data_IF_748143646247
#
_entry.id   IF_748143646247
#
_cell.length_a   1.000
_cell.length_b   1.000
_cell.length_c   1.000
_cell.angle_alpha   90.00
_cell.angle_beta   90.00
_cell.angle_gamma   90.00
#
_symmetry.space_group_name_H-M   'P 1'
#
loop_
_entity.id
_entity.type
_entity.pdbx_description
1 polymer ?
#
# COMPACT_ATOMS: atom_id res chain seq x y z
N UNK A 1 -29.58 -2.19 -1.07
CA UNK A 1 -30.10 -2.35 0.05
C UNK A 1 -28.87 -1.30 1.04
N UNK A 2 -28.70 -0.11 1.31
CA UNK A 2 -28.16 0.27 1.87
C UNK A 2 -28.18 0.19 3.40
N UNK A 3 -27.32 -0.06 4.46
CA UNK A 3 -27.77 0.18 5.56
C UNK A 3 -26.79 1.73 6.29
N UNK A 4 -27.79 2.20 6.28
CA UNK A 4 -27.01 3.78 6.59
C UNK A 4 -26.92 3.56 8.39
N UNK A 5 -25.30 4.15 8.36
CA UNK A 5 -24.82 3.67 9.89
C UNK A 5 -25.02 5.20 10.57
N UNK A 6 -25.60 5.36 10.92
CA UNK A 6 -25.95 7.07 11.75
C UNK A 6 -24.45 7.54 12.47
N UNK A 7 -23.71 7.85 11.88
CA UNK A 7 -22.72 8.41 12.97
C UNK A 7 -21.05 8.63 12.79
N UNK A 8 -20.60 8.22 11.13
CA UNK A 8 -19.56 8.03 10.75
C UNK A 8 -19.10 8.84 9.34
N UNK A 9 -20.21 9.34 8.87
CA UNK A 9 -20.25 9.53 7.43
C UNK A 9 -18.96 11.45 6.74
N UNK A 10 -18.58 11.67 7.76
CA UNK A 10 -17.16 12.46 7.68
C UNK A 10 -16.22 12.50 7.55
N UNK A 11 -15.58 11.48 8.83
CA UNK A 11 -14.61 10.54 8.54
C UNK A 11 -14.38 9.68 7.24
N UNK A 12 -15.07 8.61 7.12
CA UNK A 12 -15.33 8.13 6.11
C UNK A 12 -15.02 8.56 4.52
N UNK A 13 -16.06 9.70 4.47
CA UNK A 13 -15.70 10.65 3.41
C UNK A 13 -14.15 11.19 3.38
N UNK A 14 -13.72 11.70 4.31
CA UNK A 14 -12.35 12.13 4.13
C UNK A 14 -10.93 10.95 4.17
N UNK A 15 -11.72 9.87 4.42
CA UNK A 15 -10.76 8.60 4.33
C UNK A 15 -10.67 8.11 2.90
N UNK A 16 -12.24 8.32 2.14
CA UNK A 16 -12.56 8.25 0.79
C UNK A 16 -11.71 8.79 -0.20
N UNK A 17 -12.04 10.35 0.33
CA UNK A 17 -11.46 11.67 -0.45
C UNK A 17 -9.98 11.72 -0.29
N UNK A 18 -8.85 10.66 0.93
CA UNK A 18 -7.34 10.94 0.85
C UNK A 18 -6.74 9.39 0.17
N UNK A 19 -7.81 8.31 0.31
CA UNK A 19 -7.41 7.13 -0.96
C UNK A 19 -7.10 7.35 -2.36
N UNK A 20 -8.32 8.54 -2.77
CA UNK A 20 -8.02 8.79 -3.63
C UNK A 20 -7.01 9.54 -4.49
N UNK A 21 -6.51 11.13 -3.27
CA UNK A 21 -5.65 11.71 -3.33
C UNK A 21 -4.48 10.45 -3.56
N UNK A 22 -4.02 9.98 -2.23
CA UNK A 22 -3.10 8.92 -2.94
C UNK A 22 -2.94 8.21 -4.21
N UNK A 23 -3.54 7.67 -4.50
CA UNK A 23 -4.06 6.98 -6.22
C UNK A 23 -3.28 8.21 -6.92
N UNK A 24 -4.06 8.88 -6.83
CA UNK A 24 -3.79 9.99 -8.50
C UNK A 24 -2.37 10.72 -7.86
N UNK A 25 -1.90 11.09 -6.91
CA UNK A 25 -0.82 11.37 -7.40
C UNK A 25 0.26 10.62 -6.58
N UNK A 26 0.40 9.45 -6.35
CA UNK A 26 1.39 8.38 -6.16
C UNK A 26 1.44 7.43 -7.68
N UNK A 27 0.31 7.47 -8.34
CA UNK A 27 0.77 6.91 -9.61
C UNK A 27 0.99 8.44 -10.73
N UNK A 28 0.59 9.12 -10.18
CA UNK A 28 1.48 10.57 -11.43
C UNK A 28 2.69 10.16 -11.31
N UNK A 29 2.99 10.01 -9.90
CA UNK A 29 4.49 10.23 -9.60
C UNK A 29 5.49 9.27 -9.98
N UNK A 30 5.05 7.73 -10.01
CA UNK A 30 5.51 6.71 -10.28
C UNK A 30 5.54 6.87 -11.87
N UNK A 31 4.78 7.51 -12.46
CA UNK A 31 4.73 7.27 -13.94
C UNK A 31 6.44 8.50 -14.56
N UNK A 32 5.88 9.36 -13.58
CA UNK A 32 7.23 10.65 -13.85
C UNK A 32 8.75 10.22 -13.68
N UNK A 33 8.67 9.13 -12.52
CA UNK A 33 9.80 8.40 -12.59
C UNK A 33 10.11 7.73 -13.01
N UNK A 34 9.29 6.76 -14.08
CA UNK A 34 9.53 5.63 -14.76
C UNK A 34 9.81 6.48 -16.42
N UNK A 35 9.84 7.94 -16.76
CA UNK A 35 9.54 8.78 -17.80
C UNK A 35 11.14 10.13 -17.77
N UNK A 36 11.69 9.48 -16.90
CA UNK A 36 12.93 9.89 -16.22
C UNK A 36 14.03 9.44 -17.34
N UNK A 37 15.66 10.21 -17.48
CA UNK A 37 16.48 9.85 -18.55
C UNK A 37 17.31 9.07 -17.41
N UNK A 38 17.54 8.53 -16.57
CA UNK A 38 18.06 7.89 -15.73
C UNK A 38 16.56 7.37 -14.60
N UNK A 39 15.90 6.43 -14.98
CA UNK A 39 14.59 5.91 -14.38
C UNK A 39 14.65 5.15 -12.66
N UNK A 40 14.30 5.94 -12.35
CA UNK A 40 14.01 5.33 -10.95
C UNK A 40 13.15 3.40 -10.61
N UNK A 41 12.65 4.17 -11.67
CA UNK A 41 11.52 2.99 -12.18
C UNK A 41 11.67 2.11 -13.05
N UNK A 42 12.02 0.86 -13.16
CA UNK A 42 12.27 -0.12 -14.24
C UNK A 42 11.23 0.31 -15.49
N UNK A 43 11.44 0.27 -16.49
CA UNK A 43 9.90 0.58 -17.74
C UNK A 43 9.36 -0.44 -18.39
N UNK A 44 10.24 -1.72 -17.48
CA UNK A 44 9.09 -2.86 -17.95
C UNK A 44 8.15 -3.36 -17.12
N UNK A 45 8.28 -2.75 -15.83
CA UNK A 45 7.06 -3.11 -14.58
C UNK A 45 5.65 -2.56 -15.05
N UNK A 46 4.92 -3.38 -14.87
CA UNK A 46 3.80 -2.96 -15.93
C UNK A 46 3.01 -2.24 -14.14
N UNK A 47 2.76 -1.27 -13.73
CA UNK A 47 2.57 -0.52 -12.66
C UNK A 47 0.14 -0.77 -12.92
N UNK A 48 0.13 -1.22 -14.08
CA UNK A 48 -1.46 -1.32 -14.43
C UNK A 48 -1.22 -3.45 -13.73
N UNK A 49 -0.31 -3.80 -13.67
CA UNK A 49 -0.84 -4.70 -13.24
C UNK A 49 0.36 -6.09 -12.55
N UNK A 50 0.36 -5.80 -11.27
CA UNK A 50 1.51 -6.22 -10.52
C UNK A 50 1.79 -7.51 -10.07
N UNK A 51 -0.07 -8.31 -10.46
CA UNK A 51 0.01 -9.58 -10.41
C UNK A 51 0.52 -10.83 -10.19
N UNK A 52 1.26 -10.59 -11.60
CA UNK A 52 2.02 -11.69 -12.46
C UNK A 52 3.61 -11.43 -11.61
N UNK A 53 4.27 -10.21 -11.22
CA UNK A 53 5.14 -9.64 -10.60
C UNK A 53 5.36 -10.81 -9.34
N UNK A 54 6.96 -10.42 -8.89
CA UNK A 54 7.62 -10.80 -7.87
C UNK A 54 7.56 -10.00 -7.16
N UNK A 55 7.85 -9.93 -5.79
CA UNK A 55 7.94 -8.51 -4.83
C UNK A 55 8.67 -7.66 -5.02
N UNK A 56 8.03 -6.48 -5.23
CA UNK A 56 9.16 -5.15 -6.45
C UNK A 56 10.05 -4.73 -5.59
N UNK A 57 11.41 -5.63 -4.99
CA UNK A 57 12.20 -4.85 -4.08
C UNK A 57 13.31 -4.40 -4.63
N UNK A 58 13.59 -4.29 -5.89
CA UNK A 58 14.50 -3.17 -6.47
C UNK A 58 13.72 -1.93 -6.49
N UNK A 59 12.55 -1.75 -7.15
CA UNK A 59 12.03 -0.68 -6.93
C UNK A 59 11.54 0.24 -5.57
N UNK A 60 11.55 -0.44 -4.35
CA UNK A 60 11.40 -0.58 -3.23
C UNK A 60 12.16 0.45 -2.31
N UNK A 61 13.67 -0.26 -3.01
CA UNK A 61 14.66 -0.17 -2.22
C UNK A 61 15.21 1.51 -3.05
N UNK A 62 15.08 1.60 -4.45
CA UNK A 62 15.59 2.53 -5.16
C UNK A 62 14.65 4.25 -4.32
N UNK A 63 13.31 3.89 -4.57
CA UNK A 63 12.21 4.74 -3.82
C UNK A 63 12.97 4.76 -2.17
N UNK A 64 12.94 4.31 -1.64
CA UNK A 64 13.80 4.36 -0.51
C UNK A 64 15.03 5.41 -0.23
N UNK A 65 15.68 4.96 -1.11
CA UNK A 65 17.20 5.74 -1.48
C UNK A 65 17.42 6.86 -2.15
N UNK A 66 16.35 7.12 -2.70
CA UNK A 66 15.92 8.20 -3.33
C UNK A 66 16.35 9.97 -2.82
N UNK A 67 16.47 10.99 -3.67
CA UNK A 67 16.50 12.34 -2.83
C UNK A 67 15.00 12.59 -2.54
N UNK A 68 13.85 12.01 -2.63
CA UNK A 68 12.36 12.21 -2.64
C UNK A 68 12.19 12.74 -0.74
N UNK A 69 11.19 13.57 -0.35
CA UNK A 69 11.09 13.74 0.74
C UNK A 69 10.63 12.37 1.46
N UNK A 70 10.59 12.63 2.59
CA UNK A 70 10.03 11.19 3.59
C UNK A 70 8.81 10.88 3.24
N UNK A 71 8.24 11.71 3.52
CA UNK A 71 6.93 11.35 3.17
C UNK A 71 6.12 11.22 1.54
N UNK A 72 7.12 11.83 0.71
CA UNK A 72 7.21 11.21 -1.09
C UNK A 72 7.56 9.83 -1.21
N UNK A 73 8.31 9.53 -0.26
CA UNK A 73 9.75 7.65 -0.14
C UNK A 73 7.79 6.55 0.76
N UNK A 74 7.42 7.71 1.28
CA UNK A 74 6.12 6.95 2.32
C UNK A 74 5.07 6.20 1.41
N UNK A 75 4.65 7.44 1.06
CA UNK A 75 3.15 7.87 0.20
C UNK A 75 3.35 6.36 -1.24
N UNK A 76 4.79 6.49 -1.88
CA UNK A 76 5.29 5.39 -3.03
C UNK A 76 5.07 4.69 -2.55
N UNK A 77 6.01 4.46 -1.79
CA UNK A 77 6.37 2.96 -1.05
C UNK A 77 5.00 1.99 -0.70
N UNK A 78 3.79 3.13 0.21
CA UNK A 78 2.52 2.51 0.50
C UNK A 78 2.04 2.12 -0.29
N UNK A 79 1.82 2.94 -1.90
CA UNK A 79 1.21 2.95 -3.14
C UNK A 79 1.80 1.65 -3.62
N UNK A 80 2.84 1.11 -4.26
CA UNK A 80 3.42 0.15 -4.71
C UNK A 80 3.09 -1.01 -4.09
N UNK A 81 3.32 -1.00 -2.87
CA UNK A 81 2.88 -2.27 -2.00
C UNK A 81 1.79 -2.75 -2.07
N UNK A 82 0.84 -1.86 -1.84
CA UNK A 82 -0.51 -1.95 -2.01
C UNK A 82 -1.13 -2.30 -3.11
N UNK A 83 -1.09 -1.41 -4.05
CA UNK A 83 -0.91 -2.14 -5.30
C UNK A 83 -1.14 -3.79 -6.08
N UNK A 84 0.29 -3.81 -5.34
CA UNK A 84 1.35 -5.27 -5.35
C UNK A 84 -0.08 -6.32 -4.94
N UNK A 85 0.34 -6.01 -3.47
CA UNK A 85 -0.87 -7.03 -2.61
C UNK A 85 -1.92 -6.90 -3.40
N UNK A 86 -2.83 -6.30 -3.92
CA UNK A 86 -4.09 -5.93 -3.86
C UNK A 86 -4.23 -7.10 -5.32
N UNK A 87 -3.30 -6.98 -6.67
CA UNK A 87 -3.63 -7.21 -7.57
C UNK A 87 -2.97 -9.22 -7.45
N UNK A 88 -2.37 -9.86 -6.08
CA UNK A 88 -1.36 -10.82 -5.36
C UNK A 88 -2.76 -11.65 -5.43
N UNK A 89 -3.85 -10.93 -4.03
CA UNK A 89 -4.44 -11.39 -3.51
C UNK A 89 -6.22 -10.77 -3.34
N UNK A 90 -5.78 -9.79 -4.10
CA UNK A 90 -7.61 -9.14 -4.16
C UNK A 90 -7.78 -8.26 -2.64
N UNK A 91 -9.42 -7.96 -2.23
CA UNK A 91 -9.58 -6.99 -1.40
C UNK A 91 -9.91 -5.61 -1.46
N UNK A 92 -9.92 -4.41 -0.75
CA UNK A 92 -9.75 -3.48 -0.91
C UNK A 92 -8.75 -2.87 -0.50
N UNK A 93 -8.66 -1.46 -0.71
CA UNK A 93 -8.02 -0.54 0.12
C UNK A 93 -8.85 0.17 1.60
N UNK A 94 -8.10 -0.23 2.41
CA UNK A 94 -9.32 0.38 3.92
C UNK A 94 -8.21 1.07 5.04
N UNK A 95 -8.91 1.43 5.77
CA UNK A 95 -8.18 2.43 6.89
C UNK A 95 -7.74 1.05 8.21
N UNK A 96 -6.42 1.29 8.02
CA UNK A 96 -6.11 0.62 9.52
C UNK A 96 -6.20 0.86 10.71
N UNK A 97 -7.34 1.62 11.88
CA UNK A 97 -7.04 1.51 12.69
C UNK A 97 -5.94 1.63 13.61
N UNK A 98 -5.00 2.24 14.15
CA UNK A 98 -3.67 2.31 15.16
C UNK A 98 -4.04 3.07 16.46
N UNK A 99 -3.59 1.88 17.27
CA UNK A 99 -4.08 2.28 18.89
C UNK A 99 -2.69 3.15 19.26
N UNK A 100 -3.25 4.61 18.99
CA UNK A 100 -2.13 5.48 19.32
C UNK A 100 -2.52 7.24 19.93
N UNK A 101 -2.46 7.84 21.24
CA UNK A 101 -2.37 8.51 21.64
C UNK A 101 -2.56 10.43 21.08
N UNK A 102 -2.00 9.78 19.76
CA UNK A 102 -1.66 11.02 19.03
C UNK A 102 -2.33 10.97 17.70
N UNK A 103 -3.34 11.53 17.33
CA UNK A 103 -4.22 11.55 15.73
C UNK A 103 -3.69 12.24 14.56
N UNK A 104 -2.82 13.24 14.67
CA UNK A 104 -2.56 14.54 14.04
C UNK A 104 -0.91 13.59 13.22
N UNK A 105 -0.45 13.30 13.70
CA UNK A 105 0.65 12.17 13.19
C UNK A 105 -0.18 11.09 12.13
N UNK A 106 -1.35 10.68 12.58
CA UNK A 106 -2.08 8.99 11.78
C UNK A 106 -3.08 9.63 10.80
N UNK A 107 -2.78 10.74 10.31
CA UNK A 107 -3.92 11.46 9.49
C UNK A 107 -3.40 11.46 7.85
N UNK A 108 -2.01 10.53 7.84
CA UNK A 108 -0.93 10.64 6.94
C UNK A 108 -0.94 8.74 6.22
N UNK A 109 -1.23 8.34 7.04
CA UNK A 109 -1.08 6.80 7.00
C UNK A 109 -1.39 5.56 7.42
N UNK A 110 -2.87 5.61 7.81
CA UNK A 110 -3.44 4.55 8.23
C UNK A 110 -3.70 3.60 7.34
N UNK A 111 -3.08 3.40 6.19
CA UNK A 111 -3.88 3.06 4.88
C UNK A 111 -3.10 1.32 4.82
N UNK A 112 -4.01 0.48 4.96
CA UNK A 112 -3.52 -1.06 4.38
C UNK A 112 -5.20 -1.70 3.36
N UNK A 113 -4.66 -2.99 3.47
CA UNK A 113 -5.75 -3.87 2.47
C UNK A 113 -6.57 -4.29 3.57
N UNK A 114 -7.70 -5.26 3.22
CA UNK A 114 -9.31 -5.49 3.73
C UNK A 114 -9.53 -6.85 2.49
N UNK A 115 -9.58 -7.61 3.50
CA UNK A 115 -10.80 -8.80 2.82
C UNK A 115 -12.36 -8.48 2.72
N UNK A 116 -13.01 -9.00 1.54
CA UNK A 116 -14.27 -8.74 1.30
C UNK A 116 -15.44 -8.72 2.60
N UNK A 117 -14.57 -8.99 3.57
CA UNK A 117 -15.58 -9.31 4.76
C UNK A 117 -15.26 -7.81 5.75
N UNK A 118 -14.18 -6.78 5.58
CA UNK A 118 -13.71 -6.11 6.02
C UNK A 118 -12.62 -6.13 7.18
N UNK A 119 -11.94 -7.29 6.99
CA UNK A 119 -11.37 -7.70 8.25
C UNK A 119 -9.47 -7.04 7.33
N UNK A 120 -8.94 -6.33 7.73
CA UNK A 120 -7.78 -6.14 7.94
C UNK A 120 -6.36 -7.43 7.63
N UNK A 121 -5.78 -7.30 6.34
CA UNK A 121 -5.11 -8.39 5.99
C UNK A 121 -4.02 -7.63 6.29
N UNK A 122 -3.49 -6.17 5.90
CA UNK A 122 -2.10 -5.90 5.65
C UNK A 122 -2.03 -4.85 6.07
N UNK A 123 -1.48 -4.09 6.59
CA UNK A 123 -0.99 -2.72 7.61
C UNK A 123 0.47 -2.19 6.59
N UNK A 124 -0.40 -1.99 5.04
CA UNK A 124 0.72 -1.42 4.28
C UNK A 124 1.21 -0.21 4.55
N UNK A 125 0.68 0.83 4.97
CA UNK A 125 1.37 2.12 5.28
C UNK A 125 2.70 2.12 6.35
N UNK A 126 2.02 1.38 7.20
CA UNK A 126 2.57 0.83 8.82
C UNK A 126 4.38 0.19 8.02
N UNK A 127 4.26 -0.81 7.12
CA UNK A 127 5.30 -1.52 6.30
C UNK A 127 6.02 -0.81 5.61
N UNK A 128 5.46 0.09 4.93
CA UNK A 128 6.02 1.28 4.34
C UNK A 128 6.75 2.42 5.00
N UNK A 129 6.62 3.10 6.43
CA UNK A 129 7.40 3.61 7.08
C UNK A 129 8.27 2.79 7.88
N UNK A 130 8.46 1.93 7.79
CA UNK A 130 9.47 0.79 8.74
C UNK A 130 10.24 0.48 7.66
N UNK A 131 10.12 0.21 6.33
CA UNK A 131 11.29 0.16 5.38
C UNK A 131 12.06 1.83 5.35
N UNK A 132 10.77 2.80 5.20
CA UNK A 132 11.49 4.28 4.75
C UNK A 132 12.76 4.72 6.47
N UNK A 133 12.33 3.60 7.47
CA UNK A 133 13.26 4.06 8.86
C UNK A 133 14.41 2.76 8.55
N UNK A 134 14.81 2.20 7.42
CA UNK A 134 15.43 1.31 7.35
C UNK A 134 15.12 -0.19 8.42
N UNK A 135 14.36 -0.66 7.72
CA UNK A 135 13.95 -2.21 7.99
C UNK A 135 14.44 -3.14 7.14
N UNK A 136 14.88 -4.19 7.81
CA UNK A 136 15.72 -5.01 6.62
C UNK A 136 14.43 -5.57 5.60
N UNK A 137 15.25 -5.18 4.37
CA UNK A 137 14.61 -5.81 3.21
C UNK A 137 14.39 -7.29 3.06
N UNK A 138 14.88 -8.00 3.23
CA UNK A 138 14.69 -9.43 3.59
C UNK A 138 13.80 -10.06 4.29
N UNK A 139 13.77 -8.83 5.38
CA UNK A 139 12.75 -9.86 6.70
C UNK A 139 10.90 -9.21 5.52
N UNK A 140 11.26 -7.90 5.21
CA UNK A 140 9.93 -7.57 4.96
C UNK A 140 9.45 -7.93 3.68
N UNK A 141 10.70 -8.39 2.42
CA UNK A 141 9.80 -9.35 1.32
C UNK A 141 9.51 -10.75 1.81
N UNK A 142 10.05 -11.70 2.57
CA UNK A 142 9.39 -12.73 3.15
C UNK A 142 7.93 -12.46 3.87
N UNK A 143 8.01 -11.18 4.58
CA UNK A 143 6.94 -11.35 5.57
C UNK A 143 5.57 -11.07 4.03
N UNK A 144 5.57 -9.75 3.48
CA UNK A 144 4.79 -9.90 2.47
C UNK A 144 4.56 -11.24 1.39
N UNK A 145 5.54 -11.99 1.01
CA UNK A 145 4.60 -13.05 0.06
C UNK A 145 4.22 -14.60 1.13
N UNK A 146 5.16 -14.07 2.44
CA UNK A 146 4.14 -15.05 3.53
C UNK A 146 2.63 -14.55 3.87
N UNK A 147 2.59 -13.46 3.64
CA UNK A 147 0.82 -13.21 3.85
C UNK A 147 0.08 -13.77 2.35
N UNK A 148 0.78 -13.02 0.76
CA UNK A 148 0.14 -13.56 0.13
C UNK A 148 -0.15 -15.20 -0.14
N UNK A 149 0.51 -15.83 0.20
CA UNK A 149 0.46 -17.04 0.61
C UNK A 149 -0.43 -17.87 1.12
N UNK A 150 -0.38 -17.10 2.77
CA UNK A 150 -1.56 -17.77 3.41
C UNK A 150 -2.71 -17.14 3.03
N UNK A 151 -2.87 -16.00 2.49
CA UNK A 151 -4.13 -15.32 2.02
C UNK A 151 -4.88 -16.51 1.04
N UNK A 152 -3.93 -17.01 0.08
CA UNK A 152 -4.81 -18.04 -1.23
C UNK A 152 -4.62 -19.22 -0.90
N UNK A 153 -4.03 -19.66 0.15
CA UNK A 153 -4.69 -20.95 0.85
C UNK A 153 -5.92 -20.97 1.84
N UNK A 154 -6.29 -19.74 2.03
CA UNK A 154 -7.18 -19.25 3.14
C UNK A 154 -8.70 -19.33 1.67
N UNK A 155 -8.39 -18.52 1.08
CA UNK A 155 -9.78 -19.06 -0.58
C UNK A 155 -9.52 -19.97 -0.74
N UNK A 156 -8.72 -20.98 -1.08
CA UNK A 156 -8.67 -22.21 -1.74
C UNK A 156 -9.78 -23.54 -0.76
N UNK A 157 -8.79 -23.36 0.14
CA UNK A 157 -9.65 -23.86 1.62
C UNK A 157 -11.20 -23.89 1.78
N UNK A 158 -11.62 -22.75 1.26
CA UNK A 158 -13.11 -22.34 1.55
C UNK A 158 -14.35 -22.50 -0.04
N UNK A 159 -13.71 -23.61 -1.00
CA UNK A 159 -13.82 -23.74 -1.92
C UNK A 159 -14.11 -25.26 -2.39
#
# INVERSE_FOLDING_TARGET
MYIESKGDGGISKLYADRLLDLEKKSRATLVELQAKDNPIIPSDLKMDDLGSEEFPREVVECIRDSELSQTERHELITYLLGCWYLDRIGGSWTYVPMPVDMPSVYLGFGIGIANESGTVLANIAESARDIVEGADMDFKEALFNANVESSKKSSDSRR
#
